data_IF_670973405760
#
_entry.id   IF_670973405760
#
_cell.length_a   1.000
_cell.length_b   1.000
_cell.length_c   1.000
_cell.angle_alpha   90.00
_cell.angle_beta   90.00
_cell.angle_gamma   90.00
#
_symmetry.space_group_name_H-M   'P 1'
#
loop_
_entity.id
_entity.type
_entity.pdbx_description
1 polymer ?
#
# COMPACT_ATOMS: atom_id res chain seq x y z
N UNK A 1 -8.25 -18.68 -4.65
CA UNK A 1 -8.41 -17.05 -4.27
C UNK A 1 -6.36 -16.46 -4.56
N UNK A 2 -6.60 -15.75 -5.01
CA UNK A 2 -5.26 -15.38 -5.36
C UNK A 2 -4.25 -15.04 -3.93
N UNK A 3 -3.00 -15.21 -4.12
CA UNK A 3 -2.68 -15.30 -2.59
C UNK A 3 -2.23 -14.18 -2.13
N UNK A 4 -1.74 -12.78 -2.78
CA UNK A 4 -1.62 -11.90 -2.97
C UNK A 4 -2.97 -10.70 -2.37
N UNK A 5 -3.85 -11.44 -3.06
CA UNK A 5 -5.21 -10.61 -2.89
C UNK A 5 -5.67 -11.08 -0.98
N UNK A 6 -5.19 -12.46 -0.27
CA UNK A 6 -5.62 -12.76 1.06
C UNK A 6 -4.48 -11.97 1.95
N UNK A 7 -3.55 -11.93 1.63
CA UNK A 7 -2.38 -10.94 1.97
C UNK A 7 -2.93 -9.65 2.35
N UNK A 8 -3.12 -8.99 1.24
CA UNK A 8 -3.83 -7.87 1.38
C UNK A 8 -5.34 -7.10 2.12
N UNK A 9 -5.78 -8.18 1.70
CA UNK A 9 -6.83 -8.15 3.18
C UNK A 9 -6.56 -8.08 4.61
N UNK A 10 -5.70 -9.29 4.85
CA UNK A 10 -5.21 -9.37 6.04
C UNK A 10 -4.44 -7.95 6.80
N UNK A 11 -4.17 -7.59 5.77
CA UNK A 11 -3.20 -6.28 6.25
C UNK A 11 -4.42 -5.39 6.15
N UNK A 12 -5.54 -4.85 5.25
CA UNK A 12 -6.96 -4.19 5.26
C UNK A 12 -7.24 -4.49 6.53
N UNK A 13 -7.65 -5.70 7.18
CA UNK A 13 -8.43 -6.47 8.38
C UNK A 13 -7.80 -5.58 9.51
N UNK A 14 -6.48 -5.68 9.32
CA UNK A 14 -5.68 -4.91 10.67
C UNK A 14 -5.35 -3.52 10.65
N UNK A 15 -5.50 -2.74 9.84
CA UNK A 15 -5.62 -1.55 9.46
C UNK A 15 -6.44 -1.01 10.06
N UNK A 16 -7.83 -1.77 9.58
CA UNK A 16 -9.68 -1.16 9.93
C UNK A 16 -9.27 -1.60 11.92
N UNK A 17 -8.70 -2.69 12.05
CA UNK A 17 -8.87 -3.14 13.59
C UNK A 17 -8.02 -2.01 13.92
N UNK A 18 -6.83 -1.84 14.10
CA UNK A 18 -6.37 -0.89 15.16
C UNK A 18 -5.50 -0.01 14.64
N UNK A 19 -6.02 0.69 13.34
CA UNK A 19 -4.97 1.85 13.51
C UNK A 19 -6.01 3.18 14.11
N UNK A 20 -7.02 3.51 14.79
CA UNK A 20 -7.83 4.19 15.60
C UNK A 20 -6.79 3.79 16.90
N UNK A 21 -6.38 2.37 17.22
CA UNK A 21 -6.02 2.74 18.56
C UNK A 21 -4.50 3.33 18.85
N UNK A 22 -4.21 2.55 17.50
CA UNK A 22 -2.26 2.85 16.99
C UNK A 22 -2.67 4.63 17.40
N UNK A 23 -3.28 4.99 16.29
CA UNK A 23 -3.20 6.39 16.26
C UNK A 23 -3.45 7.41 17.87
N UNK A 24 -4.44 7.11 18.76
CA UNK A 24 -4.81 7.61 19.74
C UNK A 24 -3.23 7.77 20.47
N UNK A 25 -2.51 6.45 20.30
CA UNK A 25 -0.97 6.41 20.89
C UNK A 25 0.17 7.58 20.59
N UNK A 26 0.03 8.01 19.27
CA UNK A 26 0.55 9.14 18.42
C UNK A 26 0.50 9.98 18.87
N UNK A 27 -0.97 10.65 19.82
CA UNK A 27 -1.15 12.21 20.54
C UNK A 27 -0.47 11.43 21.93
N UNK A 28 0.93 12.51 21.95
CA UNK A 28 1.64 12.52 23.76
C UNK A 28 2.79 11.28 23.39
N UNK A 29 2.68 10.42 22.30
CA UNK A 29 4.60 10.01 21.84
C UNK A 29 5.21 11.18 21.68
N UNK A 30 6.28 10.51 22.24
CA UNK A 30 7.92 10.70 21.67
C UNK A 30 8.57 10.39 20.43
N UNK A 31 7.56 9.67 19.28
CA UNK A 31 7.61 9.20 18.50
C UNK A 31 6.79 9.52 16.99
N UNK A 32 7.47 10.31 16.18
CA UNK A 32 6.21 11.20 15.13
C UNK A 32 5.78 10.21 13.95
N UNK A 33 6.70 9.38 14.09
CA UNK A 33 6.66 7.85 13.20
C UNK A 33 5.74 6.66 13.30
N UNK A 34 5.65 6.83 14.21
CA UNK A 34 4.89 5.75 15.31
C UNK A 34 3.19 4.86 14.32
N UNK A 35 2.77 5.54 13.71
CA UNK A 35 1.68 5.42 12.55
C UNK A 35 2.69 4.69 11.54
N UNK A 36 3.15 5.53 11.00
CA UNK A 36 3.71 4.91 9.60
C UNK A 36 4.63 3.73 10.00
N UNK A 37 5.15 3.73 10.89
CA UNK A 37 6.49 2.52 11.24
C UNK A 37 5.88 1.50 11.64
N UNK A 38 4.35 1.49 12.47
CA UNK A 38 3.81 0.30 12.56
C UNK A 38 3.13 -0.02 11.29
N UNK A 39 2.00 0.92 10.62
CA UNK A 39 1.86 0.18 9.15
C UNK A 39 3.00 -0.62 8.11
N UNK A 40 4.26 0.34 8.26
CA UNK A 40 5.28 -0.16 7.28
C UNK A 40 5.85 -1.63 8.08
N UNK A 41 5.97 -2.06 9.22
CA UNK A 41 6.33 -3.10 9.99
C UNK A 41 5.14 -4.03 9.87
N UNK A 42 3.73 -3.64 9.78
CA UNK A 42 2.63 -4.70 9.64
C UNK A 42 2.97 -5.14 7.79
N UNK A 43 3.07 -3.80 7.20
CA UNK A 43 2.98 -4.62 6.14
C UNK A 43 4.07 -5.63 5.54
N UNK A 44 5.26 -5.52 6.17
CA UNK A 44 6.51 -6.56 6.00
C UNK A 44 5.98 -7.80 6.49
N UNK A 45 5.61 -7.77 7.55
CA UNK A 45 5.20 -8.97 8.21
C UNK A 45 3.93 -9.69 7.38
N UNK A 46 3.08 -8.94 7.10
CA UNK A 46 1.76 -9.68 6.64
C UNK A 46 1.85 -9.95 5.18
N UNK A 47 1.92 -8.66 4.48
CA UNK A 47 1.67 -8.94 2.96
C UNK A 47 3.36 -9.17 2.61
N UNK A 48 4.59 -9.13 3.02
CA UNK A 48 5.76 -9.14 2.43
C UNK A 48 6.16 -10.72 3.20
N UNK A 49 6.06 -10.78 4.11
CA UNK A 49 6.37 -12.65 4.49
C UNK A 49 5.46 -13.68 4.27
N UNK A 50 4.19 -12.98 3.66
CA UNK A 50 3.51 -14.11 3.25
C UNK A 50 3.30 -14.53 1.67
N UNK A 51 3.98 -13.71 0.96
CA UNK A 51 3.96 -14.34 -0.68
C UNK A 51 5.07 -15.33 -0.81
N UNK A 52 5.10 -16.19 -1.52
CA UNK A 52 5.98 -17.15 -1.64
C UNK A 52 6.78 -16.59 -2.83
N UNK A 53 7.92 -17.64 -2.44
CA UNK A 53 8.94 -17.21 -3.83
C UNK A 53 10.17 -18.94 -4.02
N UNK A 54 10.57 -18.64 -5.60
CA UNK A 54 11.64 -19.47 -5.53
C UNK A 54 12.72 -19.32 -6.05
N UNK A 55 13.42 -19.03 -4.63
CA UNK A 55 14.84 -18.62 -4.77
C UNK A 55 15.30 -17.50 -3.91
N UNK A 56 15.09 -15.98 -4.42
CA UNK A 56 15.46 -14.89 -3.30
C UNK A 56 13.80 -14.24 -3.06
N UNK A 57 13.76 -14.05 -1.36
CA UNK A 57 13.21 -13.64 -0.68
C UNK A 57 12.46 -12.02 -1.66
N UNK A 58 11.10 -12.43 -1.65
CA UNK A 58 10.45 -10.87 -2.28
C UNK A 58 10.40 -10.13 -0.93
N UNK A 59 10.88 -8.74 -1.71
CA UNK A 59 11.12 -7.50 -1.00
C UNK A 59 10.18 -6.55 -1.43
N UNK A 60 8.97 -6.03 -0.99
CA UNK A 60 8.24 -5.40 -1.50
C UNK A 60 9.13 -3.63 -1.29
N UNK A 61 8.48 -2.89 -2.43
CA UNK A 61 8.29 -1.24 -2.03
C UNK A 61 7.87 -1.11 -0.40
N UNK A 62 8.57 0.19 -0.35
CA UNK A 62 8.15 0.77 1.10
C UNK A 62 6.13 0.82 0.95
N UNK A 63 5.86 0.76 2.01
CA UNK A 63 3.82 1.19 1.83
C UNK A 63 3.85 2.56 2.61
N UNK A 64 2.98 3.32 2.08
CA UNK A 64 3.10 4.89 2.33
C UNK A 64 4.38 5.53 2.73
N UNK A 65 4.45 6.06 3.52
CA UNK A 65 6.01 6.76 3.97
C UNK A 65 7.06 5.76 4.40
N UNK A 66 6.62 4.58 4.94
CA UNK A 66 7.35 3.62 5.01
C UNK A 66 8.08 3.74 6.77
N UNK A 67 9.05 3.05 7.24
CA UNK A 67 9.62 3.50 9.04
C UNK A 67 10.61 4.29 8.69
N UNK A 68 10.66 5.42 9.89
CA UNK A 68 11.82 6.44 9.56
C UNK A 68 12.48 5.98 11.48
N UNK A 69 13.31 4.68 10.99
CA UNK A 69 13.90 3.75 11.64
C UNK A 69 15.29 4.15 11.90
N UNK A 70 16.09 3.89 10.48
CA UNK A 70 16.84 3.92 9.97
C UNK A 70 17.08 4.58 9.14
N UNK A 71 18.33 6.05 9.65
CA UNK A 71 18.62 6.77 8.89
C UNK A 71 18.60 7.03 7.19
N UNK A 72 18.90 5.80 6.37
CA UNK A 72 19.02 5.21 4.87
C UNK A 72 18.20 4.52 4.94
N UNK A 73 17.03 3.71 5.19
CA UNK A 73 16.08 3.29 5.19
C UNK A 73 14.62 2.75 5.60
N UNK A 74 13.53 2.82 4.90
CA UNK A 74 12.33 2.80 5.25
C UNK A 74 12.04 1.76 5.54
N UNK A 75 12.56 0.08 5.47
CA UNK A 75 12.86 -0.86 6.02
C UNK A 75 12.28 -1.16 7.27
N UNK A 76 11.38 -1.99 8.42
CA UNK A 76 11.86 -2.36 9.64
C UNK A 76 12.35 -4.05 10.26
N UNK A 77 12.07 -4.98 9.23
CA UNK A 77 12.75 -6.28 9.38
C UNK A 77 14.01 -6.56 8.91
N UNK A 78 14.68 -5.55 7.60
CA UNK A 78 15.79 -5.91 6.79
C UNK A 78 16.11 -4.64 6.17
N UNK A 79 16.82 -3.60 6.85
CA UNK A 79 17.33 -2.52 6.86
C UNK A 79 18.26 -1.96 5.73
N UNK A 80 18.90 -3.00 4.81
CA UNK A 80 19.49 -3.08 4.26
C UNK A 80 19.42 -3.70 2.72
N UNK A 81 18.11 -4.45 2.53
CA UNK A 81 17.65 -5.07 1.40
C UNK A 81 16.74 -4.20 0.92
N UNK A 82 17.11 -4.20 -0.33
CA UNK A 82 16.68 -2.84 -1.68
C UNK A 82 15.29 -3.71 -1.91
N UNK A 83 14.29 -3.10 -2.34
CA UNK A 83 13.19 -3.49 -2.92
C UNK A 83 13.39 -3.96 -4.40
N UNK A 84 12.51 -5.48 -4.36
CA UNK A 84 12.59 -6.68 -5.58
C UNK A 84 11.16 -6.34 -6.50
N UNK A 85 10.44 -6.78 -5.42
CA UNK A 85 8.94 -5.97 -6.02
C UNK A 85 8.58 -5.01 -5.63
N UNK A 86 7.08 -4.72 -6.74
CA UNK A 86 5.74 -4.08 -6.07
C UNK A 86 4.52 -4.37 -6.17
N UNK A 87 3.70 -4.42 -5.17
CA UNK A 87 2.42 -4.93 -5.20
C UNK A 87 1.54 -3.64 -6.29
N UNK A 88 1.00 -3.94 -7.30
CA UNK A 88 0.28 -2.64 -8.07
C UNK A 88 -1.52 -3.40 -8.27
N UNK A 89 -2.30 -2.42 -8.47
CA UNK A 89 -3.17 -2.57 -9.14
C UNK A 89 -3.66 -2.63 -10.79
N UNK A 90 -4.52 -3.15 -10.73
CA UNK A 90 -5.80 -3.50 -12.20
C UNK A 90 -7.21 -3.46 -11.88
N UNK A 91 -7.28 -3.26 -12.82
CA UNK A 91 -9.36 -2.74 -12.95
C UNK A 91 -9.37 -4.47 -13.44
N UNK A 92 -10.71 -4.39 -12.40
CA UNK A 92 -11.56 -5.80 -12.40
C UNK A 92 -12.12 -5.60 -13.71
N UNK A 93 -13.00 -4.59 -13.79
CA UNK A 93 -13.49 -4.07 -15.44
C UNK A 93 -12.61 -3.22 -16.24
N UNK A 94 -13.27 -2.78 -17.82
CA UNK A 94 -12.19 -2.03 -18.52
C UNK A 94 -11.91 -1.11 -17.67
N UNK A 95 -12.35 -0.39 -16.93
CA UNK A 95 -11.26 0.67 -16.27
C UNK A 95 -11.67 1.33 -14.78
N UNK A 96 -11.24 2.40 -13.89
CA UNK A 96 -11.59 2.63 -12.61
C UNK A 96 -11.61 4.01 -12.83
N UNK A 97 -12.84 4.35 -11.74
CA UNK A 97 -12.81 5.72 -11.55
C UNK A 97 -12.25 6.23 -10.17
N UNK A 98 -11.85 7.31 -10.83
CA UNK A 98 -10.82 8.06 -9.55
C UNK A 98 -12.13 9.13 -9.21
N UNK A 99 -11.44 8.64 -7.46
CA UNK A 99 -12.50 9.46 -6.43
C UNK A 99 -12.35 10.74 -6.02
N UNK A 100 -11.68 11.30 -6.83
CA UNK A 100 -10.68 13.03 -6.83
C UNK A 100 -11.37 13.98 -7.61
N UNK A 101 -11.02 12.95 -8.99
CA UNK A 101 -11.83 14.24 -9.90
C UNK A 101 -13.42 13.28 -10.74
N UNK A 102 -13.67 12.56 -10.16
CA UNK A 102 -14.82 11.84 -10.55
C UNK A 102 -14.82 11.24 -12.36
N UNK A 103 -13.48 11.05 -12.74
CA UNK A 103 -13.16 10.54 -13.89
C UNK A 103 -12.57 9.25 -14.37
N UNK A 104 -12.67 9.04 -15.33
CA UNK A 104 -12.42 7.33 -15.70
C UNK A 104 -11.14 7.29 -15.87
N UNK A 105 -10.01 6.80 -15.36
CA UNK A 105 -8.69 6.13 -15.22
C UNK A 105 -8.20 4.94 -16.66
N UNK A 106 -8.02 5.39 -16.95
CA UNK A 106 -7.76 4.17 -18.69
C UNK A 106 -6.48 3.41 -18.03
N UNK A 107 -6.64 2.16 -18.09
CA UNK A 107 -5.83 1.05 -17.70
C UNK A 107 -4.31 1.20 -18.40
N UNK A 108 -2.92 1.66 -17.48
CA UNK A 108 -1.89 1.75 -18.49
C UNK A 108 -1.96 0.02 -19.84
N UNK A 109 -1.46 0.54 -20.68
CA UNK A 109 -1.38 0.32 -21.57
C UNK A 109 -0.18 -0.87 -21.73
N UNK A 110 0.66 -0.85 -20.62
CA UNK A 110 2.34 -1.37 -20.57
C UNK A 110 1.86 -2.90 -19.55
N UNK A 111 0.62 -3.13 -19.19
CA UNK A 111 0.47 -4.27 -18.63
C UNK A 111 0.94 -3.92 -17.17
N UNK A 112 1.68 -3.19 -16.81
CA UNK A 112 2.13 -3.13 -15.44
C UNK A 112 1.02 -2.68 -14.37
N UNK A 113 0.11 -2.42 -14.78
CA UNK A 113 -1.14 -1.69 -13.69
C UNK A 113 -0.46 -0.60 -12.91
N UNK A 114 -1.23 -0.20 -11.86
CA UNK A 114 -1.13 0.98 -11.14
C UNK A 114 -0.40 0.84 -9.89
N UNK A 115 0.53 1.61 -9.61
CA UNK A 115 1.20 2.21 -8.40
C UNK A 115 0.48 1.60 -7.35
N UNK A 116 0.73 1.01 -6.14
CA UNK A 116 0.02 1.38 -5.07
C UNK A 116 0.86 2.02 -4.24
N UNK A 117 0.49 3.02 -3.30
CA UNK A 117 1.35 4.19 -2.37
C UNK A 117 0.49 3.10 -1.25
N UNK A 118 -0.43 3.51 -0.82
CA UNK A 118 -1.05 2.65 0.42
C UNK A 118 -2.59 2.78 0.35
N UNK A 119 -3.48 2.61 1.79
CA UNK A 119 -4.51 2.39 1.72
C UNK A 119 -5.64 3.48 2.20
N UNK A 120 -6.31 4.33 2.13
CA UNK A 120 -7.08 5.66 1.77
C UNK A 120 -8.74 5.15 2.66
N UNK A 121 -9.28 6.17 3.06
CA UNK A 121 -10.99 6.31 2.87
C UNK A 121 -11.00 7.70 2.36
N UNK A 122 -12.37 7.57 1.63
CA UNK A 122 -12.87 9.21 1.49
C UNK A 122 -13.28 9.57 2.37
N UNK A 123 -13.05 10.76 2.61
CA UNK A 123 -13.43 11.91 3.46
C UNK A 123 -14.02 13.29 2.61
N UNK A 124 -15.40 13.33 2.49
CA UNK A 124 -15.66 14.22 1.53
C UNK A 124 -15.66 14.53 0.16
N UNK A 125 -14.52 15.38 -0.44
CA UNK A 125 -14.06 15.22 -1.58
C UNK A 125 -12.67 14.82 -1.93
N UNK A 126 -11.82 14.70 -0.32
CA UNK A 126 -10.26 14.69 -0.13
C UNK A 126 -10.43 12.85 0.64
N UNK A 127 -9.10 12.16 0.02
CA UNK A 127 -8.63 11.06 0.90
C UNK A 127 -8.43 11.34 2.27
N UNK A 128 -8.51 10.63 3.43
CA UNK A 128 -7.87 10.69 4.34
C UNK A 128 -7.03 9.05 4.74
N UNK A 129 -6.33 8.94 5.25
CA UNK A 129 -5.51 8.26 6.07
C UNK A 129 -6.08 7.59 7.04
N UNK A 130 -7.44 6.44 7.35
CA UNK A 130 -7.40 6.20 8.41
C UNK A 130 -8.93 5.70 7.63
N UNK A 131 -9.74 4.20 8.62
CA UNK A 131 -10.79 3.70 8.40
C UNK A 131 -12.13 4.73 8.07
N UNK A 132 -12.76 3.66 7.18
CA UNK A 132 -12.95 2.39 6.81
C UNK A 132 -11.35 2.62 5.57
N UNK A 133 -10.50 1.44 5.42
CA UNK A 133 -9.33 1.56 4.29
C UNK A 133 -10.43 0.71 2.98
N UNK A 134 -11.18 1.13 2.54
CA UNK A 134 -12.04 0.66 1.47
C UNK A 134 -11.70 1.25 -0.18
N UNK A 135 -10.13 2.07 0.13
CA UNK A 135 -9.89 2.77 -1.31
C UNK A 135 -8.46 2.86 -1.61
N UNK A 136 -7.64 2.61 -2.67
CA UNK A 136 -6.20 2.04 -2.60
C UNK A 136 -6.00 4.24 -3.27
N UNK A 137 -4.85 4.80 -2.81
CA UNK A 137 -4.23 5.64 -3.08
C UNK A 137 -3.37 4.93 -4.11
N UNK A 138 -3.26 5.93 -5.44
CA UNK A 138 -1.98 5.44 -6.40
C UNK A 138 -1.70 6.56 -6.98
N UNK A 139 -0.05 6.33 -6.77
CA UNK A 139 0.70 7.66 -7.05
C UNK A 139 1.42 7.28 -9.05
N UNK A 140 1.15 8.47 -9.56
CA UNK A 140 1.75 8.04 -10.82
C UNK A 140 2.46 9.95 -10.94
N UNK A 141 3.01 9.77 -12.57
CA UNK A 141 4.18 10.93 -12.13
C UNK A 141 2.75 12.51 -12.81
N UNK A 142 1.83 11.84 -13.39
CA UNK A 142 1.14 13.03 -13.65
C UNK A 142 -0.11 13.22 -12.44
N UNK A 143 0.16 12.99 -11.68
CA UNK A 143 -0.43 13.03 -10.22
C UNK A 143 -1.20 11.89 -9.00
N UNK A 144 -1.99 11.93 -7.91
CA UNK A 144 -2.67 11.02 -6.85
C UNK A 144 -3.78 10.83 -7.43
N UNK A 145 -4.23 9.50 -7.89
CA UNK A 145 -5.61 8.85 -7.90
C UNK A 145 -6.10 8.04 -6.80
N UNK A 146 -7.48 7.91 -6.58
CA UNK A 146 -7.82 7.49 -5.36
C UNK A 146 -9.09 6.34 -5.85
N UNK A 147 -9.07 5.34 -6.13
CA UNK A 147 -9.93 3.92 -6.56
C UNK A 147 -10.33 3.03 -4.98
N UNK A 148 -11.40 2.80 -5.36
CA UNK A 148 -12.35 1.72 -5.01
C UNK A 148 -11.87 0.48 -4.99
N UNK A 149 -11.28 -0.57 -3.54
CA UNK A 149 -10.69 -1.66 -4.12
C UNK A 149 -11.55 -2.45 -4.85
N UNK A 150 -12.84 -2.70 -4.54
CA UNK A 150 -13.74 -3.75 -5.38
C UNK A 150 -13.86 -3.27 -6.92
N UNK A 151 -13.41 -1.99 -7.28
CA UNK A 151 -12.69 -1.96 -8.52
C UNK A 151 -11.30 -2.71 -8.99
N UNK A 152 -10.44 -3.07 -8.32
CA UNK A 152 -9.64 -3.43 -8.15
C UNK A 152 -9.25 -4.76 -7.68
N UNK A 153 -7.77 -5.86 -8.81
CA UNK A 153 -7.52 -7.08 -8.55
C UNK A 153 -5.78 -6.35 -8.19
N UNK A 154 -5.31 -7.35 -7.99
CA UNK A 154 -3.55 -7.47 -7.85
C UNK A 154 -3.09 -8.50 -8.02
N UNK A 155 -2.16 -7.65 -8.62
CA UNK A 155 -0.25 -7.56 -9.25
C UNK A 155 0.97 -7.77 -8.39
N UNK A 156 1.82 -8.27 -8.44
CA UNK A 156 2.97 -8.55 -8.36
C UNK A 156 3.98 -8.34 -9.22
N UNK A 157 4.72 -7.28 -9.09
CA UNK A 157 5.21 -6.79 -10.21
C UNK A 157 6.90 -6.84 -9.70
N UNK A 158 8.22 -7.13 -10.40
CA UNK A 158 8.90 -6.80 -10.24
C UNK A 158 9.74 -5.56 -10.65
N UNK A 159 10.36 -4.80 -9.61
CA UNK A 159 11.48 -3.29 -10.03
C UNK A 159 12.46 -3.64 -9.89
N UNK A 160 13.59 -2.91 -10.73
CA UNK A 160 14.42 -2.57 -11.15
C UNK A 160 14.97 -1.79 -10.03
N UNK A 161 15.75 -2.28 -9.28
CA UNK A 161 16.23 -0.88 -8.45
C UNK A 161 17.13 -0.47 -9.48
N UNK A 162 17.81 0.99 -9.75
CA UNK A 162 18.98 1.42 -10.63
C UNK A 162 19.76 1.71 -9.05
#
# INVERSE_FOLDING_TARGET
MNEIEVSVRAFLKLLNAGWTDVSSLQVGANQPSLLDDWAQASWEAIVEGTIPFSGQPVRLVVYGNGADLHGGSSRFSFPSDKATHQIRCQPVGDNVVDCLSGKLLPYPGDGQGYALDRFVSMSGAWYKEGPPFDHALLERQDGEYVIALDQLDWLLIEVTSD
#
